data_IF_621096945146
#
_entry.id   IF_621096945146
#
_cell.length_a   1.000
_cell.length_b   1.000
_cell.length_c   1.000
_cell.angle_alpha   90.00
_cell.angle_beta   90.00
_cell.angle_gamma   90.00
#
_symmetry.space_group_name_H-M   'P 1'
#
loop_
_entity.id
_entity.type
_entity.pdbx_description
1 polymer ?
#
# COMPACT_ATOMS: atom_id res chain seq x y z
N UNK A 1 2.60 -18.96 -14.83
CA UNK A 1 3.51 -17.88 -14.17
C UNK A 1 2.33 -17.85 -13.54
N UNK A 2 3.16 -17.91 -12.07
CA UNK A 2 2.79 -17.78 -11.26
C UNK A 2 1.91 -16.25 -10.14
N UNK A 3 1.02 -16.26 -10.39
CA UNK A 3 0.30 -14.85 -9.79
C UNK A 3 0.62 -14.45 -8.58
N UNK A 4 0.89 -15.51 -7.43
CA UNK A 4 2.02 -14.90 -6.25
C UNK A 4 3.22 -14.04 -6.33
N UNK A 5 3.70 -14.78 -7.52
CA UNK A 5 5.16 -13.45 -7.41
C UNK A 5 4.89 -12.26 -8.12
N UNK A 6 3.81 -12.02 -9.33
CA UNK A 6 3.24 -11.07 -9.48
C UNK A 6 2.62 -10.28 -8.68
N UNK A 7 1.76 -10.70 -8.16
CA UNK A 7 1.23 -9.75 -6.56
C UNK A 7 2.75 -9.06 -5.87
N UNK A 8 3.43 -10.48 -5.38
CA UNK A 8 4.59 -9.71 -4.98
C UNK A 8 5.40 -8.53 -5.22
N UNK A 9 5.56 -8.65 -6.69
CA UNK A 9 6.02 -8.05 -7.04
C UNK A 9 5.39 -6.40 -7.04
N UNK A 10 4.39 -6.56 -7.63
CA UNK A 10 3.74 -5.31 -7.32
C UNK A 10 3.67 -4.57 -6.01
N UNK A 11 3.16 -5.39 -4.91
CA UNK A 11 3.04 -4.81 -3.36
C UNK A 11 4.45 -4.32 -3.20
N UNK A 12 5.93 -4.68 -3.68
CA UNK A 12 7.08 -3.99 -3.53
C UNK A 12 7.27 -2.94 -4.25
N UNK A 13 6.64 -2.62 -5.60
CA UNK A 13 6.45 -1.72 -6.14
C UNK A 13 5.90 -0.46 -5.24
N UNK A 14 4.73 -0.66 -4.23
CA UNK A 14 4.08 -0.15 -3.74
C UNK A 14 4.74 0.60 -3.17
N UNK A 15 5.04 -0.48 -2.22
CA UNK A 15 6.32 -0.14 -0.39
C UNK A 15 7.43 0.66 -1.15
N UNK A 16 7.54 0.49 -2.11
CA UNK A 16 9.02 1.62 -2.69
C UNK A 16 8.37 2.87 -3.03
N UNK A 17 6.73 2.91 -3.53
CA UNK A 17 6.77 4.28 -4.00
C UNK A 17 6.46 4.96 -2.76
N UNK A 18 5.72 4.31 -1.31
CA UNK A 18 5.20 4.91 -0.25
C UNK A 18 6.29 5.50 0.29
N UNK A 19 7.75 4.70 0.47
CA UNK A 19 9.00 5.01 0.79
C UNK A 19 9.16 6.09 0.42
N UNK A 20 9.42 6.46 -1.17
CA UNK A 20 9.67 7.46 -1.57
C UNK A 20 8.91 8.92 -1.63
N UNK A 21 7.80 8.50 -1.12
CA UNK A 21 6.84 9.74 -1.02
C UNK A 21 6.97 10.36 0.51
N UNK A 22 6.75 9.17 1.27
CA UNK A 22 7.30 9.40 3.04
C UNK A 22 8.44 10.19 3.43
N UNK A 23 9.44 9.47 2.81
CA UNK A 23 10.71 9.91 2.72
C UNK A 23 11.15 8.87 4.23
N UNK A 24 10.45 7.96 4.44
CA UNK A 24 11.47 6.87 5.38
C UNK A 24 10.43 5.65 5.35
N UNK A 25 11.14 4.58 5.82
CA UNK A 25 10.16 3.36 5.62
C UNK A 25 9.13 2.90 6.07
N UNK A 26 8.34 2.39 5.48
CA UNK A 26 7.33 1.69 5.94
C UNK A 26 7.63 0.94 7.05
N UNK A 27 6.60 1.19 8.66
CA UNK A 27 6.08 0.11 9.40
C UNK A 27 5.80 -0.77 9.13
N UNK A 28 5.77 -1.87 10.15
CA UNK A 28 5.05 -3.18 9.96
C UNK A 28 3.60 -3.39 9.49
N UNK A 29 2.69 -2.58 10.70
CA UNK A 29 1.61 -2.33 10.17
C UNK A 29 1.02 -1.89 9.07
N UNK A 30 1.94 -0.81 8.24
CA UNK A 30 1.97 -0.11 6.85
C UNK A 30 2.20 -0.82 5.75
N UNK A 31 3.02 -1.66 5.86
CA UNK A 31 3.50 -2.85 5.14
C UNK A 31 2.76 -4.14 5.35
N UNK A 32 1.82 -4.29 6.13
CA UNK A 32 1.01 -4.99 6.55
C UNK A 32 -0.23 -5.13 5.74
N UNK A 33 -0.48 -3.53 5.36
CA UNK A 33 -1.61 -2.90 4.73
C UNK A 33 -1.45 -3.60 3.58
N UNK A 34 -0.58 -2.86 2.73
CA UNK A 34 -0.04 -3.61 1.30
C UNK A 34 -0.13 -4.81 0.83
N UNK A 35 0.49 -5.61 1.89
CA UNK A 35 0.82 -7.44 1.90
C UNK A 35 -0.47 -8.01 2.27
N UNK A 36 -1.42 -7.45 2.88
CA UNK A 36 -2.99 -8.19 2.80
C UNK A 36 -3.96 -7.89 1.75
N UNK A 37 -3.76 -7.18 0.84
CA UNK A 37 -4.31 -6.64 -0.61
C UNK A 37 -3.49 -7.92 -1.73
N UNK A 38 -4.27 -9.22 -1.78
CA UNK A 38 -3.75 -9.90 -2.69
C UNK A 38 -4.29 -9.61 -4.64
N UNK A 39 -5.10 -9.04 -4.57
CA UNK A 39 -6.31 -8.51 -5.77
C UNK A 39 -5.82 -8.11 -6.85
N UNK A 40 -5.75 -8.04 -7.63
CA UNK A 40 -4.57 -7.18 -8.77
C UNK A 40 -5.67 -5.39 -8.84
N UNK A 41 -7.09 -5.12 -8.52
CA UNK A 41 -8.20 -4.35 -8.28
C UNK A 41 -7.83 -3.76 -7.14
N UNK A 42 -7.36 -4.10 -6.10
CA UNK A 42 -6.87 -3.58 -4.73
C UNK A 42 -5.67 -3.04 -4.65
N UNK A 43 -4.46 -3.54 -5.25
CA UNK A 43 -3.42 -3.28 -5.76
C UNK A 43 -3.33 -2.03 -6.63
N UNK A 44 -3.79 -2.34 -7.75
CA UNK A 44 -4.22 -0.99 -8.44
C UNK A 44 -4.93 0.35 -7.54
N UNK A 45 -5.70 0.09 -6.97
CA UNK A 45 -6.33 1.32 -6.41
C UNK A 45 -5.78 1.72 -5.04
N UNK A 46 -4.85 0.98 -4.54
CA UNK A 46 -3.91 1.15 -3.76
C UNK A 46 -2.88 2.09 -4.26
N UNK A 47 -2.27 1.99 -5.20
CA UNK A 47 -1.10 2.61 -6.12
C UNK A 47 -1.58 3.53 -6.32
N UNK A 48 -2.79 3.55 -7.34
CA UNK A 48 -3.02 4.78 -7.66
C UNK A 48 -3.61 5.91 -6.33
N UNK A 49 -4.12 5.58 -5.60
CA UNK A 49 -4.18 6.55 -4.08
C UNK A 49 -3.14 7.02 -3.75
N UNK A 50 -1.83 5.99 -3.65
CA UNK A 50 -0.66 6.09 -3.33
C UNK A 50 0.07 7.51 -3.94
N UNK A 51 0.29 7.40 -5.15
CA UNK A 51 0.50 7.84 -6.54
C UNK A 51 -0.54 9.40 -6.23
N UNK A 52 -1.76 9.24 -5.57
CA UNK A 52 -2.06 10.75 -5.93
C UNK A 52 -1.93 11.53 -4.61
N UNK A 53 -1.49 10.74 -3.72
CA UNK A 53 -0.94 11.46 -2.06
C UNK A 53 0.55 11.04 -2.27
N UNK A 54 0.92 11.79 -3.21
CA UNK A 54 2.25 11.80 -3.27
C UNK A 54 2.66 13.09 -2.98
N UNK A 55 3.37 13.48 -2.91
CA UNK A 55 3.80 15.10 -1.53
C UNK A 55 2.84 15.40 -0.21
N UNK A 56 1.92 14.32 0.33
CA UNK A 56 1.00 14.74 1.51
C UNK A 56 1.21 13.90 2.24
N UNK A 57 2.83 13.38 3.00
CA UNK A 57 3.13 12.49 3.48
C UNK A 57 2.13 12.23 4.86
N UNK A 58 1.56 13.16 5.84
CA UNK A 58 0.66 13.25 6.81
C UNK A 58 -0.98 12.20 6.07
N UNK A 59 -1.32 12.97 4.95
CA UNK A 59 -2.50 11.74 4.65
C UNK A 59 -2.02 10.34 3.84
N UNK A 60 -1.00 10.39 3.25
CA UNK A 60 0.03 8.88 3.05
C UNK A 60 -0.50 8.33 4.10
N UNK A 61 0.33 8.60 4.97
CA UNK A 61 0.60 7.93 6.47
C UNK A 61 -0.96 7.49 6.97
N UNK A 62 -1.52 8.67 7.65
CA UNK A 62 -2.79 8.27 7.82
C UNK A 62 -3.80 7.27 7.02
N UNK A 63 -3.81 7.21 5.88
CA UNK A 63 -3.99 6.20 5.15
C UNK A 63 -3.29 4.57 5.02
N UNK A 64 -1.98 4.70 4.72
CA UNK A 64 -1.18 3.04 5.53
C UNK A 64 -1.39 2.58 7.03
N UNK A 65 -2.33 3.57 7.65
CA UNK A 65 -2.32 3.13 9.15
C UNK A 65 -3.39 3.20 9.40
N UNK A 66 -4.13 3.23 8.16
CA UNK A 66 -6.08 2.84 8.12
C UNK A 66 -6.22 1.84 8.17
N UNK A 67 -5.93 1.19 9.45
CA UNK A 67 -6.04 -0.93 9.61
C UNK A 67 -7.90 -0.80 9.34
N UNK A 68 -7.89 -1.64 8.55
CA UNK A 68 -9.18 -2.40 7.78
C UNK A 68 -9.82 -2.47 9.01
N UNK A 69 -10.47 -1.33 9.86
CA UNK A 69 -11.95 -2.04 10.90
C UNK A 69 -13.03 -1.57 9.85
N UNK A 70 -13.30 -2.35 8.77
CA UNK A 70 -14.45 -2.03 8.09
C UNK A 70 -14.06 -3.59 6.90
N UNK A 71 -13.84 -4.70 7.68
CA UNK A 71 -14.28 -5.56 7.43
C UNK A 71 -15.70 -6.16 8.38
N UNK A 72 -16.92 -6.46 8.10
CA UNK A 72 -17.90 -6.82 8.92
C UNK A 72 -18.73 -5.56 10.05
N UNK A 73 -20.28 -5.47 9.32
CA UNK A 73 -21.15 -5.30 9.78
C UNK A 73 -22.58 -5.55 9.12
#
# INVERSE_FOLDING_TARGET
MDNDQLVAKWQRSIIELCVGALGRSLTAQEAGFINGHRGFLALEAIEGHVRSLDGQREALTKYLSSDIGSAEA
#
